data_IF_428398653448
#
_entry.id   IF_428398653448
#
_cell.length_a   1.000
_cell.length_b   1.000
_cell.length_c   1.000
_cell.angle_alpha   90.00
_cell.angle_beta   90.00
_cell.angle_gamma   90.00
#
_symmetry.space_group_name_H-M   'P 1'
#
loop_
_entity.id
_entity.type
_entity.pdbx_description
1 polymer ?
#
# COMPACT_ATOMS: atom_id res chain seq x y z
N UNK A 1 -21.00 11.37 14.44
CA UNK A 1 -20.98 9.87 12.91
C UNK A 1 -20.45 8.98 13.90
N UNK A 2 -20.59 7.55 13.28
CA UNK A 2 -19.84 6.72 13.92
C UNK A 2 -18.66 6.73 13.03
N UNK A 3 -17.33 6.53 14.13
CA UNK A 3 -16.26 6.28 13.58
C UNK A 3 -16.16 5.03 12.31
N UNK A 4 -15.52 5.32 11.25
CA UNK A 4 -15.48 4.18 10.11
C UNK A 4 -14.66 3.14 10.43
N UNK A 5 -15.17 1.81 9.78
CA UNK A 5 -13.99 1.04 10.30
C UNK A 5 -12.47 1.00 9.28
N UNK A 6 -11.37 0.95 9.68
CA UNK A 6 -10.22 0.41 8.80
C UNK A 6 -9.87 -0.90 9.36
N UNK A 7 -9.31 -1.58 7.98
CA UNK A 7 -8.66 -3.27 7.83
C UNK A 7 -7.61 -2.42 7.41
N UNK A 8 -6.34 -3.08 8.31
CA UNK A 8 -5.19 -2.65 8.00
C UNK A 8 -4.48 -4.45 7.44
N UNK A 9 -3.61 -4.42 6.36
CA UNK A 9 -3.60 -5.27 6.23
C UNK A 9 -1.49 -5.64 5.74
N UNK A 10 -1.18 -6.33 6.50
CA UNK A 10 0.38 -6.37 6.67
C UNK A 10 0.68 -7.56 6.29
N UNK A 11 1.87 -7.90 5.30
CA UNK A 11 2.42 -8.91 4.65
C UNK A 11 3.90 -8.98 5.46
N UNK A 12 3.97 -10.12 5.46
CA UNK A 12 5.24 -10.65 6.69
C UNK A 12 5.89 -11.67 5.95
N UNK A 13 7.62 -11.45 5.94
CA UNK A 13 8.06 -12.43 5.66
C UNK A 13 9.55 -12.78 5.86
N UNK A 14 10.14 -13.02 7.03
CA UNK A 14 11.77 -13.03 7.59
C UNK A 14 11.35 -11.82 8.18
N UNK A 15 10.67 -11.24 8.98
CA UNK A 15 10.77 -10.12 9.40
C UNK A 15 11.06 -9.75 10.55
N UNK A 16 11.61 -10.58 11.57
CA UNK A 16 11.81 -10.90 13.23
C UNK A 16 12.43 -9.75 13.63
N UNK A 17 13.24 -8.79 12.86
CA UNK A 17 14.31 -7.62 13.44
C UNK A 17 13.39 -6.38 13.73
N UNK A 18 12.39 -6.21 12.70
CA UNK A 18 11.66 -4.68 12.98
C UNK A 18 9.91 -4.51 12.67
N UNK A 19 9.61 -6.11 12.66
CA UNK A 19 8.55 -6.22 12.93
C UNK A 19 7.13 -6.03 14.32
N UNK A 20 8.29 -6.14 15.87
CA UNK A 20 7.62 -5.44 16.90
C UNK A 20 7.35 -4.01 16.96
N UNK A 21 9.03 -3.01 16.26
CA UNK A 21 8.36 -1.70 15.78
C UNK A 21 7.36 -1.42 15.56
N UNK A 22 7.03 -1.82 13.97
CA UNK A 22 5.80 -1.83 13.58
C UNK A 22 4.61 -1.88 13.93
N UNK A 23 4.45 -3.57 14.78
CA UNK A 23 3.62 -3.33 15.49
C UNK A 23 2.60 -2.43 16.26
N UNK A 24 4.08 -2.72 16.87
CA UNK A 24 3.69 -1.01 18.12
C UNK A 24 3.58 0.00 17.49
N UNK A 25 3.64 0.48 16.70
CA UNK A 25 3.23 2.10 15.96
C UNK A 25 2.04 1.85 15.47
N UNK A 26 1.32 1.04 14.70
CA UNK A 26 0.22 -0.04 14.61
C UNK A 26 -0.87 0.70 16.09
N UNK A 27 -0.48 0.25 17.08
CA UNK A 27 -1.55 -0.36 18.12
C UNK A 27 -1.63 1.47 18.64
N UNK A 28 -0.43 1.99 18.59
CA UNK A 28 -0.69 3.88 18.66
C UNK A 28 -0.83 4.25 17.99
N UNK A 29 -1.41 4.07 16.93
CA UNK A 29 -2.46 5.05 16.23
C UNK A 29 -3.71 6.06 16.75
N UNK A 30 -3.75 6.79 16.45
CA UNK A 30 -4.96 7.90 17.13
C UNK A 30 -6.56 7.23 16.88
N UNK A 31 -6.48 7.18 15.63
CA UNK A 31 -7.68 6.05 15.16
C UNK A 31 -7.62 5.08 15.94
N UNK A 32 -9.02 4.82 16.57
CA UNK A 32 -9.27 3.41 17.48
C UNK A 32 -9.69 2.45 16.34
N UNK A 33 -10.70 2.68 15.96
CA UNK A 33 -11.62 1.44 15.48
C UNK A 33 -11.07 0.85 13.84
N UNK A 34 -10.01 0.12 13.75
CA UNK A 34 -8.86 -0.66 12.91
C UNK A 34 -8.99 -2.07 13.89
N UNK A 35 -8.77 -2.68 12.78
CA UNK A 35 -8.40 -4.42 12.77
C UNK A 35 -7.22 -4.50 11.84
N UNK A 36 -6.63 -5.14 12.46
CA UNK A 36 -4.92 -5.38 11.59
C UNK A 36 -4.93 -6.98 11.46
N UNK A 37 -5.00 -7.19 9.58
CA UNK A 37 -4.91 -8.50 9.52
C UNK A 37 -3.91 -9.03 8.64
N UNK A 38 -3.09 -10.05 9.77
CA UNK A 38 -1.56 -10.48 8.69
C UNK A 38 -1.34 -11.56 8.18
N UNK A 39 -0.59 -11.88 7.54
CA UNK A 39 -0.72 -12.67 6.35
C UNK A 39 1.29 -12.83 6.32
N UNK A 40 1.43 -13.98 7.24
CA UNK A 40 3.13 -14.45 6.91
C UNK A 40 3.42 -15.35 5.32
N UNK A 41 4.19 -14.90 4.95
CA UNK A 41 4.21 -16.05 3.92
C UNK A 41 4.96 -16.89 4.01
N UNK A 42 5.25 -17.70 4.70
CA UNK A 42 6.14 -19.19 5.39
C UNK A 42 7.31 -18.31 5.96
N UNK A 43 7.22 -17.54 6.84
CA UNK A 43 8.74 -17.37 7.49
C UNK A 43 9.60 -18.82 8.32
N UNK A 44 11.11 -18.13 7.84
CA UNK A 44 11.66 -19.09 8.93
C UNK A 44 12.51 -18.72 10.08
N UNK A 45 11.99 -17.90 10.18
CA UNK A 45 12.92 -16.77 11.18
C UNK A 45 11.50 -16.79 12.77
N UNK A 46 11.71 -15.95 13.75
CA UNK A 46 10.77 -15.92 14.44
C UNK A 46 9.60 -15.11 14.00
N UNK A 47 9.29 -14.63 13.21
CA UNK A 47 8.31 -13.85 13.11
C UNK A 47 6.91 -14.29 13.44
N UNK A 48 6.76 -15.60 12.77
CA UNK A 48 5.39 -15.86 13.64
C UNK A 48 5.12 -16.25 14.65
N UNK A 49 6.42 -16.56 15.94
CA UNK A 49 6.13 -16.10 17.05
C UNK A 49 5.92 -14.92 17.62
N UNK A 50 6.38 -13.91 17.02
CA UNK A 50 6.08 -12.26 17.51
C UNK A 50 4.52 -12.15 16.95
N UNK A 51 4.34 -12.53 15.93
CA UNK A 51 2.80 -12.42 15.36
C UNK A 51 2.13 -12.67 16.34
N UNK A 52 2.36 -14.01 16.49
CA UNK A 52 0.96 -14.94 17.91
C UNK A 52 1.04 -14.13 19.16
N UNK A 53 2.36 -14.05 19.65
CA UNK A 53 2.67 -12.96 20.84
C UNK A 53 1.72 -11.73 20.94
N UNK A 54 1.30 -10.98 19.53
CA UNK A 54 0.64 -9.84 19.69
C UNK A 54 -0.79 -10.14 19.62
N UNK A 55 -0.82 -11.27 18.28
CA UNK A 55 -2.18 -11.57 18.23
C UNK A 55 -3.10 -11.86 19.72
N UNK A 56 -2.38 -12.69 21.03
CA UNK A 56 -2.88 -12.96 22.14
C UNK A 56 -3.00 -11.43 22.88
N UNK A 57 -2.14 -10.75 23.01
CA UNK A 57 -2.43 -9.01 23.67
C UNK A 57 -3.07 -8.26 23.09
N UNK A 58 -3.93 -8.36 21.89
CA UNK A 58 -4.77 -7.22 21.49
C UNK A 58 -5.44 -7.82 20.14
N UNK A 59 -7.05 -8.19 20.33
CA UNK A 59 -8.73 -8.73 19.97
C UNK A 59 -8.07 -7.84 18.54
N UNK A 60 -7.78 -6.92 18.24
CA UNK A 60 -7.86 -6.47 16.84
C UNK A 60 -6.72 -6.79 15.92
N UNK A 61 -6.00 -7.37 16.47
CA UNK A 61 -4.86 -8.09 15.37
C UNK A 61 -5.58 -9.56 15.11
N UNK A 62 -5.35 -9.87 13.69
CA UNK A 62 -5.72 -11.35 13.68
C UNK A 62 -4.96 -12.16 12.36
N UNK A 63 -4.56 -13.41 12.88
CA UNK A 63 -4.08 -13.89 11.35
C UNK A 63 -4.62 -14.94 10.58
N UNK A 64 -4.70 -14.84 9.26
CA UNK A 64 -4.92 -15.64 8.28
C UNK A 64 -4.31 -16.78 7.72
N UNK A 65 -4.37 -17.61 7.66
CA UNK A 65 -3.73 -19.09 7.75
C UNK A 65 -3.18 -18.61 5.78
N UNK A 66 -2.02 -19.26 5.84
CA UNK A 66 -0.98 -19.08 4.48
C UNK A 66 -1.13 -20.33 3.41
N UNK A 67 -1.95 -21.32 4.42
CA UNK A 67 -1.77 -22.41 3.87
C UNK A 67 -0.81 -23.80 3.04
N UNK A 68 0.53 -23.04 3.47
CA UNK A 68 1.77 -22.91 3.88
C UNK A 68 2.49 -22.58 2.28
N UNK A 69 1.60 -21.98 1.42
CA UNK A 69 1.80 -21.66 0.21
C UNK A 69 2.53 -19.90 0.39
N UNK A 70 4.01 -19.84 -0.13
CA UNK A 70 4.81 -18.89 -0.52
C UNK A 70 4.37 -18.20 -1.63
N UNK A 71 4.06 -17.08 -1.31
CA UNK A 71 3.40 -15.94 -2.93
C UNK A 71 4.06 -15.16 -3.63
N UNK A 72 5.06 -14.64 -2.39
CA UNK A 72 5.84 -13.23 -2.24
C UNK A 72 5.29 -12.21 -2.11
N UNK A 73 5.56 -10.97 -1.99
CA UNK A 73 5.33 -9.87 -1.72
C UNK A 73 3.76 -9.43 -2.40
N UNK A 74 3.94 -9.37 -3.92
CA UNK A 74 2.62 -9.35 -4.15
C UNK A 74 1.34 -10.12 -4.23
N UNK A 75 1.77 -11.43 -4.44
CA UNK A 75 0.67 -12.44 -3.99
C UNK A 75 0.11 -12.61 -2.20
N UNK A 76 1.07 -12.35 -1.64
CA UNK A 76 0.64 -11.94 -0.21
C UNK A 76 -0.01 -10.88 0.11
N UNK A 77 -0.05 -9.75 -0.76
CA UNK A 77 -1.10 -8.73 -0.61
C UNK A 77 -2.36 -8.72 -1.39
N UNK A 78 -2.38 -9.52 -2.26
CA UNK A 78 -3.84 -9.91 -2.99
C UNK A 78 -4.25 -11.14 -2.21
N UNK A 79 -3.76 -11.76 -2.01
CA UNK A 79 -4.52 -12.86 -0.88
C UNK A 79 -5.16 -11.92 0.62
N UNK A 80 -3.67 -11.01 0.86
CA UNK A 80 -4.76 -10.20 2.02
C UNK A 80 -5.81 -9.41 1.70
N UNK A 81 -5.96 -9.07 0.52
CA UNK A 81 -7.03 -8.26 -0.23
C UNK A 81 -8.69 -9.22 -0.35
N UNK A 82 -8.19 -10.14 -0.64
CA UNK A 82 -8.90 -11.53 -0.96
C UNK A 82 -10.29 -11.67 0.13
N UNK A 83 -8.81 -11.59 1.23
CA UNK A 83 -9.63 -12.58 2.67
C UNK A 83 -10.24 -11.32 3.22
N UNK A 84 -10.15 -10.03 3.05
CA UNK A 84 -9.50 -8.94 4.09
C UNK A 84 -11.42 -9.08 4.11
N UNK A 85 -11.86 -8.84 5.80
CA UNK A 85 -13.46 -8.45 6.20
C UNK A 85 -13.82 -7.25 5.61
N UNK A 86 -15.16 -7.13 5.95
CA UNK A 86 -15.82 -6.03 5.44
C UNK A 86 -15.28 -4.54 6.52
N UNK A 87 -14.91 -3.38 5.50
CA UNK A 87 -14.87 -2.46 6.10
C UNK A 87 -14.82 -1.04 5.19
N UNK A 88 -15.05 -0.31 5.90
CA UNK A 88 -15.05 1.47 4.95
C UNK A 88 -13.71 1.89 4.02
N UNK A 89 -12.77 1.21 4.94
CA UNK A 89 -11.16 1.95 4.28
C UNK A 89 -10.18 0.43 4.87
N UNK A 90 -9.14 0.55 3.39
CA UNK A 90 -8.00 -0.60 3.47
C UNK A 90 -6.72 -0.04 3.85
N UNK A 91 -5.74 -0.56 4.75
CA UNK A 91 -4.48 0.29 4.81
C UNK A 91 -3.82 -0.45 4.15
N UNK A 92 -2.04 -0.57 3.64
CA UNK A 92 -1.39 -1.44 3.54
C UNK A 92 -0.38 -0.71 4.10
N UNK A 93 0.59 -1.94 4.98
CA UNK A 93 1.65 -2.16 6.19
C UNK A 93 2.40 -3.02 5.65
N UNK A 94 3.56 -2.53 5.27
CA UNK A 94 4.99 -3.55 5.15
C UNK A 94 5.44 -3.60 6.80
N UNK A 95 6.15 -4.52 7.16
CA UNK A 95 6.77 -5.43 8.50
C UNK A 95 7.88 -4.78 9.21
N UNK A 96 8.30 -3.33 8.45
CA UNK A 96 9.83 -2.94 8.56
C UNK A 96 9.43 -1.67 8.80
N UNK A 97 8.76 -0.96 9.17
CA UNK A 97 8.70 0.19 9.00
C UNK A 97 8.05 1.02 9.93
N UNK A 98 7.77 2.33 10.64
CA UNK A 98 7.04 3.01 11.61
C UNK A 98 6.34 4.06 11.52
N UNK A 99 5.03 4.34 11.37
CA UNK A 99 3.75 4.85 11.76
C UNK A 99 3.94 5.94 12.31
N UNK A 100 3.72 7.17 12.18
CA UNK A 100 3.31 7.86 12.93
C UNK A 100 2.20 7.80 13.37
N UNK A 101 1.41 8.60 15.02
CA UNK A 101 0.37 8.26 15.92
C UNK A 101 -1.25 8.33 14.79
N UNK A 102 -0.91 9.55 13.91
CA UNK A 102 -1.90 9.81 13.09
C UNK A 102 -2.17 9.62 11.73
N UNK A 103 -1.29 8.47 11.58
CA UNK A 103 -1.37 8.59 9.82
C UNK A 103 -2.90 7.47 9.36
N UNK A 104 -3.14 6.56 10.13
CA UNK A 104 -4.90 6.35 9.84
C UNK A 104 -6.07 7.55 9.91
N UNK A 105 -5.94 8.31 10.44
CA UNK A 105 -6.60 9.15 11.06
C UNK A 105 -6.49 10.69 9.66
N UNK A 106 -5.26 10.76 9.56
CA UNK A 106 -5.15 11.76 8.60
C UNK A 106 -5.64 11.03 7.09
N UNK A 107 -5.54 9.60 6.26
CA UNK A 107 -5.91 8.99 5.24
C UNK A 107 -7.29 9.29 5.93
N UNK A 108 -7.76 8.97 6.42
CA UNK A 108 -9.53 8.79 6.73
C UNK A 108 -9.93 9.84 6.46
N UNK A 109 -9.45 11.02 7.55
CA UNK A 109 -10.13 12.37 6.88
C UNK A 109 -10.07 13.09 5.81
N UNK A 110 -9.05 12.61 5.40
CA UNK A 110 -9.12 12.75 3.54
C UNK A 110 -10.14 12.14 2.50
N UNK A 111 -10.09 11.21 2.81
CA UNK A 111 -10.60 10.26 2.26
C UNK A 111 -12.47 10.12 2.19
N UNK A 112 -13.07 10.51 3.58
CA UNK A 112 -14.24 11.52 3.62
C UNK A 112 -14.20 12.32 2.84
N UNK A 113 -13.31 13.59 3.27
CA UNK A 113 -13.28 14.54 2.10
C UNK A 113 -13.70 14.37 0.83
N UNK A 114 -13.53 13.46 0.39
CA UNK A 114 -13.04 13.22 -1.33
C UNK A 114 -14.56 12.29 -1.28
N UNK A 115 -15.06 11.41 -0.60
CA UNK A 115 -16.29 10.77 -0.68
C UNK A 115 -17.36 12.01 -0.73
N UNK A 116 -17.70 12.80 0.17
CA UNK A 116 -18.50 13.62 0.63
C UNK A 116 -18.62 14.55 -0.58
N UNK A 117 -17.87 15.19 -1.56
CA UNK A 117 -17.75 15.78 -2.35
C UNK A 117 -17.92 14.90 -4.32
N UNK A 118 -18.46 13.75 -3.78
CA UNK A 118 -19.06 12.84 -5.13
C UNK A 118 -20.20 12.25 -4.73
N UNK A 119 -20.82 12.25 -5.24
CA UNK A 119 -22.45 11.62 -5.35
C UNK A 119 -22.14 10.46 -5.24
N UNK A 120 -21.49 9.77 -6.43
CA UNK A 120 -21.10 8.32 -6.76
C UNK A 120 -20.25 7.74 -6.21
N UNK A 121 -20.27 6.55 -6.00
CA UNK A 121 -19.93 5.39 -4.88
C UNK A 121 -18.46 4.81 -5.64
N UNK A 122 -17.21 6.35 -5.97
CA UNK A 122 -16.43 5.42 -6.93
C UNK A 122 -15.44 4.84 -6.15
N UNK A 123 -14.39 4.37 -6.84
CA UNK A 123 -12.55 4.08 -6.15
C UNK A 123 -12.01 5.30 -6.10
N UNK A 124 -11.87 5.56 -4.40
CA UNK A 124 -10.94 6.24 -3.44
C UNK A 124 -9.97 5.73 -3.21
N UNK A 125 -8.71 6.42 -3.47
CA UNK A 125 -7.18 5.96 -2.71
C UNK A 125 -6.39 7.15 -1.95
N UNK A 126 -5.68 6.59 -1.33
CA UNK A 126 -4.81 7.78 -0.67
C UNK A 126 -3.73 7.32 -0.55
N UNK A 127 -2.45 8.22 -0.30
CA UNK A 127 -0.90 7.87 -0.89
C UNK A 127 -0.41 8.92 -0.09
N UNK A 128 0.76 9.16 0.03
CA UNK A 128 1.46 10.24 0.58
C UNK A 128 2.96 10.31 0.50
N UNK A 129 3.62 11.14 1.21
CA UNK A 129 5.36 11.43 1.44
C UNK A 129 5.69 10.30 2.62
N UNK A 130 7.12 10.21 2.46
CA UNK A 130 7.16 9.25 3.75
C UNK A 130 9.24 9.93 3.73
N UNK A 131 9.04 9.73 5.36
CA UNK A 131 10.22 9.95 5.60
C UNK A 131 11.59 8.65 5.21
N UNK A 132 12.65 9.02 4.52
CA UNK A 132 13.84 7.36 4.27
C UNK A 132 14.47 7.82 5.32
N UNK A 133 14.53 6.43 6.24
CA UNK A 133 15.36 6.02 7.53
C UNK A 133 16.09 5.17 7.11
N UNK A 134 17.02 5.14 8.40
CA UNK A 134 18.41 3.90 8.32
C UNK A 134 17.75 3.07 9.31
N UNK A 135 18.32 1.89 9.22
CA UNK A 135 17.27 0.56 10.27
C UNK A 135 17.62 1.43 11.80
N UNK A 136 18.19 2.54 12.13
CA UNK A 136 17.98 3.03 13.39
C UNK A 136 16.68 3.90 13.80
N UNK A 137 15.83 3.99 12.54
CA UNK A 137 14.77 5.00 12.63
C UNK A 137 15.40 6.75 12.42
N UNK A 138 16.51 6.69 12.18
CA UNK A 138 17.11 8.16 11.82
C UNK A 138 16.57 8.90 10.62
N UNK A 139 16.21 9.74 10.51
CA UNK A 139 15.52 10.34 9.32
C UNK A 139 16.66 11.05 8.10
N UNK A 140 17.28 10.63 7.18
CA UNK A 140 18.37 10.70 6.36
C UNK A 140 17.51 12.14 5.50
N UNK A 141 16.12 11.55 4.78
CA UNK A 141 15.84 12.50 3.73
C UNK A 141 14.13 12.03 3.50
N UNK A 142 13.27 13.21 3.00
CA UNK A 142 12.04 12.72 2.67
C UNK A 142 11.77 12.80 1.24
N UNK A 143 11.11 11.92 0.84
CA UNK A 143 10.69 11.54 -0.20
C UNK A 143 9.85 11.69 -0.50
N UNK A 144 9.41 12.87 -1.59
CA UNK A 144 7.63 13.88 -1.79
C UNK A 144 8.10 14.08 -2.74
N UNK A 145 6.55 14.29 -3.68
CA UNK A 145 6.53 14.64 -4.79
C UNK A 145 5.99 16.46 -4.72
N UNK A 146 6.21 17.53 -5.27
CA UNK A 146 5.52 18.66 -5.19
C UNK A 146 4.60 18.49 -6.34
N UNK A 147 3.32 19.08 -5.83
CA UNK A 147 2.14 19.60 -6.71
C UNK A 147 1.96 17.94 -7.91
N UNK A 148 2.04 16.78 -7.19
CA UNK A 148 2.10 15.72 -8.42
C UNK A 148 0.78 15.44 -9.18
N UNK A 149 1.08 15.24 -10.17
CA UNK A 149 -0.27 15.00 -11.21
C UNK A 149 -0.72 13.16 -10.87
N UNK A 150 -1.55 13.18 -10.57
CA UNK A 150 -2.18 12.13 -10.42
C UNK A 150 -3.21 11.70 -10.97
N UNK A 151 -3.11 11.67 -12.38
CA UNK A 151 -3.42 11.39 -13.47
C UNK A 151 -3.50 9.96 -13.69
N UNK A 152 -4.17 9.25 -14.94
CA UNK A 152 -4.09 8.36 -15.84
C UNK A 152 -2.82 8.30 -16.11
N UNK A 153 -2.60 8.91 -17.26
CA UNK A 153 -1.41 8.81 -18.24
C UNK A 153 -0.08 8.94 -17.27
N UNK A 154 0.21 9.67 -16.20
CA UNK A 154 1.15 9.44 -14.99
C UNK A 154 1.44 7.74 -15.02
N UNK A 155 0.31 7.05 -14.53
CA UNK A 155 0.21 5.74 -14.11
C UNK A 155 0.73 4.79 -14.89
N UNK A 156 0.66 4.98 -15.92
CA UNK A 156 1.42 4.31 -17.39
C UNK A 156 2.65 4.11 -16.74
N UNK A 157 3.53 5.07 -16.68
CA UNK A 157 4.88 5.25 -16.48
C UNK A 157 5.40 5.76 -15.31
N UNK A 158 4.68 5.80 -14.67
CA UNK A 158 5.43 5.79 -12.82
C UNK A 158 4.33 5.67 -11.83
N UNK A 159 4.76 4.72 -10.51
CA UNK A 159 4.07 4.52 -9.53
C UNK A 159 4.72 5.95 -8.65
N UNK A 160 3.28 6.58 -8.14
CA UNK A 160 3.44 7.34 -6.81
C UNK A 160 3.08 6.90 -6.10
N UNK A 161 1.72 5.84 -5.63
CA UNK A 161 1.75 5.45 -4.58
C UNK A 161 2.39 4.29 -4.39
N UNK A 162 3.18 5.04 -3.10
CA UNK A 162 4.40 3.69 -2.27
C UNK A 162 3.33 2.76 -1.41
N UNK A 163 3.19 1.47 -1.45
CA UNK A 163 2.22 0.69 -0.74
C UNK A 163 1.91 1.11 1.04
N UNK A 164 3.13 0.99 1.25
CA UNK A 164 2.88 0.82 2.87
C UNK A 164 2.34 2.81 3.02
N UNK A 165 2.14 3.57 2.26
CA UNK A 165 1.58 5.08 2.50
C UNK A 165 -0.08 4.67 1.78
N UNK A 166 -0.28 3.29 1.56
CA UNK A 166 -1.54 3.50 0.70
C UNK A 166 -2.82 3.56 1.90
N UNK A 167 -3.75 4.09 1.34
CA UNK A 167 -5.28 3.70 2.05
C UNK A 167 -6.50 3.88 1.02
N UNK A 168 -7.22 2.83 0.80
CA UNK A 168 -8.35 2.98 -0.18
C UNK A 168 -9.67 2.68 0.52
N UNK A 169 -10.32 3.06 -0.64
CA UNK A 169 -11.82 2.37 0.15
C UNK A 169 -12.72 1.20 -0.60
N UNK A 170 -13.68 0.60 0.08
CA UNK A 170 -14.26 -0.39 -0.05
C UNK A 170 -14.33 -0.60 -1.54
N UNK A 171 -14.89 0.34 -2.40
CA UNK A 171 -15.46 0.60 -3.76
C UNK A 171 -13.86 -0.45 -4.34
N UNK A 172 -13.03 0.19 -4.23
CA UNK A 172 -11.57 -0.22 -4.69
C UNK A 172 -10.98 -1.60 -4.29
N UNK A 173 -11.36 -1.78 -3.25
CA UNK A 173 -11.04 -3.18 -2.80
C UNK A 173 -11.48 -4.00 -3.41
N UNK A 174 -13.26 -3.91 -3.50
CA UNK A 174 -13.88 -4.89 -4.04
C UNK A 174 -13.71 -4.88 -5.74
N UNK A 175 -13.15 -4.31 -6.11
CA UNK A 175 -13.19 -4.12 -7.38
C UNK A 175 -11.90 -4.62 -7.88
N UNK A 176 -10.89 -4.73 -7.09
CA UNK A 176 -9.68 -5.95 -7.24
C UNK A 176 -10.21 -7.09 -6.74
N UNK A 177 -10.80 -7.58 -5.39
CA UNK A 177 -10.90 -8.72 -5.36
C UNK A 177 -11.77 -9.43 -6.09
N UNK A 178 -13.00 -8.62 -7.32
CA UNK A 178 -13.93 -9.49 -8.19
C UNK A 178 -12.57 -9.93 -9.32
N UNK A 179 -12.25 -8.84 -9.75
CA UNK A 179 -11.16 -8.70 -10.68
C UNK A 179 -9.45 -8.62 -10.36
N UNK A 180 -9.37 -9.55 -10.04
CA UNK A 180 -8.07 -9.51 -9.42
C UNK A 180 -6.74 -9.54 -11.13
N UNK A 181 -5.58 -9.10 -11.14
CA UNK A 181 -4.47 -8.95 -12.23
C UNK A 181 -4.12 -10.08 -12.84
N UNK A 182 -4.03 -10.57 -13.47
CA UNK A 182 -3.57 -11.31 -14.63
C UNK A 182 -1.86 -11.31 -14.26
N UNK A 183 -1.27 -10.09 -14.18
CA UNK A 183 -0.36 -9.74 -13.85
C UNK A 183 -0.29 -8.11 -13.90
N UNK A 184 0.80 -8.23 -12.20
CA UNK A 184 1.07 -6.77 -12.67
C UNK A 184 2.56 -6.20 -11.60
N UNK A 185 3.25 -5.82 -11.66
CA UNK A 185 4.42 -5.23 -11.74
C UNK A 185 4.60 -5.50 -10.14
N UNK A 186 3.75 -4.14 -9.57
CA UNK A 186 3.35 -4.56 -7.95
C UNK A 186 1.99 -4.06 -7.70
N UNK A 187 1.51 -4.29 -6.30
CA UNK A 187 -0.44 -4.53 -5.89
C UNK A 187 -0.47 -2.84 -5.68
N UNK A 188 0.37 -2.15 -5.43
CA UNK A 188 -0.11 -0.27 -5.05
C UNK A 188 -0.01 0.44 -6.34
N UNK A 189 0.50 -0.57 -7.34
CA UNK A 189 0.94 0.00 -8.94
C UNK A 189 -0.81 -0.27 -9.65
N UNK A 190 -0.81 -1.55 -9.24
CA UNK A 190 -2.18 -1.44 -9.58
C UNK A 190 -3.49 -0.67 -9.40
N UNK A 191 -3.20 -0.60 -7.77
CA UNK A 191 -3.98 0.31 -6.86
C UNK A 191 -4.35 1.96 -7.68
N UNK A 192 -3.46 2.40 -8.23
CA UNK A 192 -3.04 3.92 -8.44
C UNK A 192 -3.38 3.43 -9.87
N UNK A 193 -3.15 2.67 -10.54
CA UNK A 193 -3.79 2.57 -12.22
C UNK A 193 -5.36 2.68 -11.96
N UNK A 194 -5.99 1.72 -11.01
CA UNK A 194 -7.34 2.02 -10.54
C UNK A 194 -7.66 3.25 -10.46
N UNK A 195 -7.44 3.60 -9.21
CA UNK A 195 -7.68 4.94 -8.96
C UNK A 195 -7.53 5.96 -9.52
N UNK A 196 -6.92 6.24 -10.42
CA UNK A 196 -6.38 7.25 -11.14
C UNK A 196 -7.19 7.28 -12.84
N UNK A 197 -7.70 5.99 -13.20
CA UNK A 197 -8.77 5.84 -14.51
C UNK A 197 -10.17 5.99 -14.41
N UNK A 198 -10.43 5.55 -12.81
CA UNK A 198 -11.76 5.11 -13.03
C UNK A 198 -12.27 5.54 -11.31
N UNK A 199 -11.69 6.34 -10.99
CA UNK A 199 -11.91 7.14 -9.44
C UNK A 199 -11.02 8.46 -9.42
N UNK A 200 -10.48 8.35 -7.84
CA UNK A 200 -9.42 9.34 -7.53
C UNK A 200 -8.24 9.11 -6.86
N UNK A 201 -7.03 9.76 -7.15
CA UNK A 201 -6.02 9.13 -5.89
C UNK A 201 -5.95 10.96 -5.29
N UNK A 202 -6.00 10.94 -4.40
CA UNK A 202 -5.10 12.02 -3.39
C UNK A 202 -3.93 11.91 -3.32
N UNK A 203 -2.43 12.37 -3.28
CA UNK A 203 -1.32 12.35 -2.46
C UNK A 203 -1.31 13.57 -1.85
N UNK A 204 -0.45 13.05 -0.87
CA UNK A 204 -0.08 13.73 0.74
C UNK A 204 0.99 14.09 0.93
N UNK A 205 1.18 15.37 0.50
CA UNK A 205 2.90 15.86 0.39
C UNK A 205 3.46 16.11 2.01
N UNK A 206 2.67 15.56 3.17
CA UNK A 206 3.39 15.73 5.00
C UNK A 206 3.53 13.92 5.06
N UNK A 207 4.49 13.84 5.36
CA UNK A 207 4.95 12.37 5.58
C UNK A 207 4.42 11.96 7.11
N UNK A 208 3.86 10.68 7.09
CA UNK A 208 3.26 10.04 7.94
C UNK A 208 3.93 8.70 8.22
N UNK A 209 5.05 8.47 7.90
CA UNK A 209 5.51 7.34 7.93
C UNK A 209 6.95 7.57 7.93
N UNK A 210 7.68 7.04 8.56
CA UNK A 210 8.71 6.23 8.80
C UNK A 210 9.27 5.05 7.46
N UNK A 211 9.46 4.97 6.54
CA UNK A 211 10.05 3.97 5.54
C UNK A 211 11.55 3.74 5.74
N UNK A 212 11.81 2.52 6.18
CA UNK A 212 13.32 2.07 6.72
C UNK A 212 13.93 1.51 5.63
N UNK A 213 15.05 2.09 5.48
CA UNK A 213 16.11 1.56 4.67
C UNK A 213 16.92 0.47 5.21
N UNK A 214 16.98 -0.87 5.09
CA UNK A 214 17.68 -1.85 4.99
C UNK A 214 18.31 -3.07 3.64
N UNK A 215 18.91 -3.32 3.81
CA UNK A 215 19.95 -4.23 2.90
C UNK A 215 18.67 -5.62 2.03
N UNK A 216 17.62 -6.00 3.37
CA UNK A 216 16.69 -7.10 2.75
C UNK A 216 15.49 -6.56 2.19
N UNK A 217 14.99 -5.05 2.14
CA UNK A 217 13.75 -4.38 1.62
C UNK A 217 13.89 -4.54 0.01
N UNK A 218 12.75 -5.29 -0.18
CA UNK A 218 12.37 -6.01 -1.73
C UNK A 218 12.93 -4.27 -2.75
N UNK A 219 12.33 -3.18 -2.11
CA UNK A 219 12.27 -2.02 -3.12
C UNK A 219 12.85 -1.09 -2.14
N UNK A 220 14.92 -1.23 -2.64
CA UNK A 220 15.10 0.61 -1.89
C UNK A 220 14.52 1.86 -2.39
N UNK A 221 14.57 2.87 -1.59
CA UNK A 221 15.01 4.31 -2.18
C UNK A 221 16.06 4.83 -2.50
N UNK A 222 15.98 5.39 -3.53
CA UNK A 222 17.50 6.30 -4.00
C UNK A 222 17.51 7.83 -3.23
N UNK A 223 18.84 8.14 -2.69
CA UNK A 223 18.30 9.14 -2.06
C UNK A 223 19.24 10.35 -2.54
N UNK A 224 20.19 9.67 -3.81
CA UNK A 224 20.27 10.58 -5.11
C UNK A 224 19.91 11.53 -6.27
N UNK A 225 19.35 12.83 -6.08
CA UNK A 225 18.85 13.76 -7.33
C UNK A 225 19.35 13.31 -8.68
N UNK A 226 20.15 12.45 -8.70
CA UNK A 226 21.09 12.16 -9.86
C UNK A 226 20.96 11.31 -10.54
N UNK A 227 20.78 10.42 -9.25
CA UNK A 227 20.65 8.74 -9.32
C UNK A 227 19.22 8.38 -9.73
N UNK A 228 18.53 9.26 -9.17
CA UNK A 228 17.07 9.08 -9.39
C UNK A 228 16.54 9.00 -10.43
N UNK A 229 17.17 10.08 -11.35
CA UNK A 229 16.87 10.28 -13.04
C UNK A 229 17.50 9.03 -13.48
N UNK A 230 18.66 8.72 -13.18
CA UNK A 230 19.34 7.73 -14.16
C UNK A 230 18.36 6.14 -13.52
N UNK A 231 17.93 6.34 -12.48
CA UNK A 231 17.05 4.90 -12.20
C UNK A 231 15.83 4.70 -12.84
N UNK A 232 15.44 6.42 -12.98
CA UNK A 232 13.56 6.04 -13.85
C UNK A 232 14.12 5.95 -14.94
N UNK A 233 15.34 6.33 -15.66
CA UNK A 233 15.63 6.11 -17.10
C UNK A 233 15.91 4.88 -17.26
N UNK A 234 16.85 4.13 -16.57
CA UNK A 234 16.96 2.20 -16.26
C UNK A 234 15.68 1.89 -16.35
N UNK A 235 14.98 2.25 -15.13
CA UNK A 235 13.64 1.31 -14.95
C UNK A 235 12.70 1.42 -16.14
N UNK A 236 12.67 2.61 -16.91
CA UNK A 236 11.91 2.63 -17.89
C UNK A 236 12.29 2.07 -19.03
N UNK A 237 13.98 1.49 -18.91
CA UNK A 237 14.05 0.77 -20.34
C UNK A 237 14.24 -0.69 -19.84
N UNK A 238 14.58 -0.60 -18.84
CA UNK A 238 14.42 -2.33 -18.34
C UNK A 238 13.48 -3.54 -17.71
N UNK A 239 12.36 -2.17 -17.22
CA UNK A 239 10.83 -2.66 -16.68
C UNK A 239 10.18 -2.44 -18.18
N UNK A 240 10.14 -1.93 -19.66
CA UNK A 240 9.32 -2.00 -20.75
C UNK A 240 8.09 -3.15 -20.47
N UNK A 241 9.19 -4.20 -20.62
CA UNK A 241 8.16 -5.39 -20.86
C UNK A 241 7.07 -5.66 -19.75
N UNK A 242 7.45 -5.57 -18.68
CA UNK A 242 6.85 -5.76 -17.36
C UNK A 242 5.45 -4.77 -17.73
N UNK A 243 5.69 -3.24 -17.93
CA UNK A 243 4.94 -2.46 -17.50
C UNK A 243 4.42 -1.99 -18.83
N UNK A 244 4.31 -2.67 -20.22
CA UNK A 244 3.48 -3.33 -21.02
C UNK A 244 2.73 -4.35 -20.71
N UNK A 245 3.16 -5.74 -20.16
CA UNK A 245 2.20 -6.33 -19.47
C UNK A 245 1.14 -6.19 -18.28
N UNK A 246 1.36 -4.98 -18.05
CA UNK A 246 0.91 -4.92 -16.54
C UNK A 246 -0.64 -4.39 -16.85
N UNK A 247 -0.23 -3.36 -18.36
CA UNK A 247 -1.43 -2.13 -18.87
C UNK A 247 -2.00 -3.45 -19.77
N UNK A 248 -1.51 -4.12 -20.09
CA UNK A 248 -2.24 -5.08 -21.61
C UNK A 248 -3.50 -5.79 -19.92
N UNK A 249 -2.61 -6.30 -18.90
CA UNK A 249 -3.70 -7.51 -17.85
C UNK A 249 -4.45 -5.75 -17.15
N UNK A 250 -5.08 -4.42 -17.33
CA UNK A 250 -5.58 -4.06 -17.27
C UNK A 250 -6.83 -3.51 -17.96
N UNK A 251 -6.11 -3.30 -19.22
CA UNK A 251 -6.85 -3.16 -20.61
C UNK A 251 -8.04 -4.18 -20.64
N UNK A 252 -7.79 -5.77 -20.09
CA UNK A 252 -8.37 -6.49 -20.66
C UNK A 252 -9.57 -6.43 -19.42
N UNK A 253 -9.33 -5.68 -18.39
CA UNK A 253 -10.48 -5.77 -16.75
C UNK A 253 -11.27 -4.79 -17.41
N UNK A 254 -10.25 -3.35 -16.83
CA UNK A 254 -11.37 -2.62 -17.07
C UNK A 254 -10.96 -1.33 -18.23
N UNK A 255 -10.51 -2.20 -19.32
CA UNK A 255 -10.70 -1.07 -20.56
C UNK A 255 -11.87 -0.65 -21.26
N UNK A 256 -12.80 -1.47 -20.81
CA UNK A 256 -14.28 -1.35 -20.89
C UNK A 256 -14.79 0.05 -20.71
N UNK A 257 -14.41 0.33 -19.64
CA UNK A 257 -14.97 0.94 -18.05
C UNK A 257 -13.94 2.39 -18.61
N UNK A 258 -13.00 2.36 -19.25
CA UNK A 258 -12.71 3.90 -19.93
C UNK A 258 -12.61 4.76 -20.84
N UNK A 259 -13.31 6.02 -20.17
CA UNK A 259 -13.33 7.05 -21.44
C UNK A 259 -12.69 6.95 -22.85
N UNK A 260 -13.12 7.48 -23.88
CA UNK A 260 -12.84 7.20 -25.40
C UNK A 260 -11.14 8.00 -25.54
N UNK A 261 -11.13 9.18 -24.52
CA UNK A 261 -10.01 9.77 -23.92
C UNK A 261 -8.87 9.28 -23.48
N UNK A 262 -9.16 8.21 -22.75
CA UNK A 262 -8.47 7.11 -22.42
C UNK A 262 -7.90 5.81 -22.44
N UNK A 263 -8.64 5.45 -23.73
CA UNK A 263 -8.42 4.13 -24.43
C UNK A 263 -7.70 4.44 -25.59
#
# INVERSE_FOLDING_TARGET
MTEKKVVILMATYNGQKYLKCQLDSIIQQTYRNWQLIIRDDCSKDNTVKIIQEYEKKDDRIKVIDNEGKNLGAIGNFFELIKKAPDASYYAFSDQDDYWHEDKIEKAVERLEQMSSKNEENIPLAYCGAKEITNEKLEVTAVSTFKNPRTVWENALVENLCTGCTCVINKKLKDMIRKNPPAYTVMHDWWIYLIATSLGMLYYDEIPYIKYRQHNDNAYGDINDKTSLWKYRFKQLFSKRGEVYKQIESFLDIYGKYLDTNKR
#
